data_IF_157722617748
#
_entry.id   IF_157722617748
#
_cell.length_a   1.000
_cell.length_b   1.000
_cell.length_c   1.000
_cell.angle_alpha   90.00
_cell.angle_beta   90.00
_cell.angle_gamma   90.00
#
_symmetry.space_group_name_H-M   'P 1'
#
loop_
_entity.id
_entity.type
_entity.pdbx_description
1 polymer ?
#
# COMPACT_ATOMS: atom_id res chain seq x y z
N UNK A 1 16.77 0.12 -6.19
CA UNK A 1 17.13 0.45 -4.91
C UNK A 1 16.08 0.90 -3.80
N UNK A 2 16.14 0.44 -2.78
CA UNK A 2 14.73 1.04 -1.90
C UNK A 2 15.47 1.67 -1.33
N UNK A 3 14.44 2.94 -1.07
CA UNK A 3 14.60 4.23 -0.53
C UNK A 3 13.10 4.56 0.48
N UNK A 4 13.88 4.18 1.78
CA UNK A 4 12.88 4.41 2.98
C UNK A 4 12.87 5.66 3.87
N UNK A 5 11.65 6.46 4.02
CA UNK A 5 11.61 7.93 4.43
C UNK A 5 10.70 6.85 5.65
N UNK A 6 11.16 7.21 7.37
CA UNK A 6 10.60 6.54 8.42
C UNK A 6 10.09 7.70 9.24
N UNK A 7 8.72 7.81 9.83
CA UNK A 7 8.15 8.78 10.60
C UNK A 7 7.46 7.58 11.68
N UNK A 8 8.27 7.54 13.18
CA UNK A 8 7.94 7.06 14.59
C UNK A 8 7.18 8.14 15.07
N UNK A 9 5.78 7.99 15.38
CA UNK A 9 4.93 8.85 16.06
C UNK A 9 5.64 8.54 17.99
N UNK A 10 6.67 7.94 18.64
CA UNK A 10 6.77 8.06 19.56
C UNK A 10 8.34 8.50 19.60
N UNK A 11 9.14 8.29 18.61
CA UNK A 11 10.44 8.48 18.59
C UNK A 11 11.36 9.65 17.75
N UNK A 12 10.90 10.51 17.69
CA UNK A 12 11.16 11.93 16.88
C UNK A 12 12.57 12.61 16.64
N UNK A 13 13.57 11.91 17.66
CA UNK A 13 14.91 11.96 17.30
C UNK A 13 15.69 11.01 16.38
N UNK A 14 15.11 9.89 16.53
CA UNK A 14 15.49 9.02 15.11
C UNK A 14 14.94 9.30 13.98
N UNK A 15 13.78 9.91 13.79
CA UNK A 15 13.11 10.70 12.96
C UNK A 15 13.95 11.57 12.12
N UNK A 16 14.42 12.71 12.86
CA UNK A 16 15.39 13.86 12.54
C UNK A 16 16.44 13.65 11.93
N UNK A 17 17.17 12.46 12.69
CA UNK A 17 18.54 11.90 12.35
C UNK A 17 18.74 11.31 11.03
N UNK A 18 17.47 10.62 10.80
CA UNK A 18 17.10 9.75 9.58
C UNK A 18 16.94 10.78 8.34
N UNK A 19 15.97 12.14 8.47
CA UNK A 19 15.98 13.17 7.69
C UNK A 19 17.27 13.74 6.97
N UNK A 20 17.74 13.75 8.31
CA UNK A 20 19.49 15.03 7.96
C UNK A 20 20.15 14.18 6.75
N UNK A 21 20.09 12.72 7.04
CA UNK A 21 21.19 11.84 6.18
C UNK A 21 20.52 11.91 4.95
N UNK A 22 18.70 11.54 5.13
CA UNK A 22 18.44 11.49 3.62
C UNK A 22 18.49 12.56 2.60
N UNK A 23 18.28 14.04 3.28
CA UNK A 23 18.55 14.98 2.26
C UNK A 23 19.79 15.40 1.27
N UNK A 24 21.28 14.64 1.92
CA UNK A 24 22.14 14.49 1.22
C UNK A 24 22.73 13.93 -0.12
N UNK A 25 21.28 12.71 -0.43
CA UNK A 25 21.74 11.74 -1.30
C UNK A 25 20.51 11.46 -2.56
N UNK A 26 20.54 12.50 -3.50
CA UNK A 26 19.25 12.28 -4.54
C UNK A 26 20.21 12.35 -5.78
N UNK A 27 19.99 11.72 -6.85
CA UNK A 27 18.75 10.87 -8.09
C UNK A 27 18.77 9.82 -8.67
N UNK A 28 17.81 9.25 -8.97
CA UNK A 28 17.62 8.72 -10.17
C UNK A 28 17.48 6.88 -9.76
N UNK A 29 16.23 6.23 -10.30
CA UNK A 29 16.08 4.89 -9.99
C UNK A 29 15.78 3.96 -8.72
N UNK A 30 15.03 5.13 -7.93
CA UNK A 30 14.96 4.23 -6.56
C UNK A 30 13.14 3.92 -6.12
N UNK A 31 12.66 2.47 -5.60
CA UNK A 31 11.13 2.78 -5.25
C UNK A 31 11.21 3.28 -3.93
N UNK A 32 10.20 4.87 -3.61
CA UNK A 32 10.54 4.99 -2.74
C UNK A 32 9.43 4.94 -1.78
N UNK A 33 9.20 4.55 -0.41
CA UNK A 33 8.74 4.50 0.50
C UNK A 33 8.35 5.41 1.72
N UNK A 34 7.11 6.19 2.20
CA UNK A 34 7.37 7.10 3.42
C UNK A 34 6.48 5.93 4.56
N UNK A 35 7.13 5.70 5.48
CA UNK A 35 6.01 5.02 6.56
C UNK A 35 5.91 5.43 7.79
N UNK A 36 4.60 5.34 8.67
CA UNK A 36 4.22 5.89 9.57
C UNK A 36 3.67 4.80 10.31
N UNK A 37 4.20 4.21 11.38
CA UNK A 37 4.56 3.04 12.10
C UNK A 37 3.87 3.47 13.81
N UNK A 38 3.22 2.95 14.37
CA UNK A 38 2.53 2.70 15.71
C UNK A 38 2.44 1.08 16.06
N UNK A 39 3.53 0.95 17.22
CA UNK A 39 3.58 -0.28 17.72
C UNK A 39 1.95 -0.38 18.65
N UNK A 40 1.75 0.84 19.16
CA UNK A 40 0.92 0.64 20.23
C UNK A 40 0.13 0.46 20.22
N UNK A 41 -0.68 0.83 18.70
CA UNK A 41 -1.97 0.87 18.12
C UNK A 41 -2.17 -0.14 16.83
N UNK A 42 -1.16 -1.07 17.09
CA UNK A 42 -0.74 -2.10 16.49
C UNK A 42 -0.80 -1.53 14.32
N UNK A 43 -0.30 -0.53 13.79
CA UNK A 43 -0.83 -0.01 12.72
C UNK A 43 0.12 0.69 12.09
N UNK A 44 0.32 0.38 10.71
CA UNK A 44 1.23 0.63 9.62
C UNK A 44 0.75 1.78 8.88
N UNK A 45 1.24 2.51 8.16
CA UNK A 45 0.57 3.13 6.97
C UNK A 45 1.90 3.68 5.89
N UNK A 46 1.81 3.42 4.86
CA UNK A 46 3.32 3.03 3.86
C UNK A 46 2.30 3.85 2.54
N UNK A 47 3.34 4.94 2.40
CA UNK A 47 3.23 6.03 1.22
C UNK A 47 3.96 6.02 -0.04
N UNK A 48 3.59 5.52 -0.66
CA UNK A 48 4.29 4.72 -1.91
C UNK A 48 3.91 6.19 -3.17
N UNK A 49 4.42 7.32 -3.18
CA UNK A 49 4.79 7.92 -4.31
C UNK A 49 4.94 8.18 -5.45
N UNK A 50 6.14 7.43 -5.82
CA UNK A 50 6.73 7.13 -7.26
C UNK A 50 7.38 5.41 -7.61
N UNK A 51 6.24 4.47 -7.92
CA UNK A 51 6.31 3.56 -8.20
C UNK A 51 6.53 3.36 -9.87
N UNK A 52 7.86 2.84 -10.78
CA UNK A 52 8.13 2.83 -11.78
C UNK A 52 6.98 2.84 -13.08
N UNK A 53 5.95 1.92 -12.45
CA UNK A 53 5.18 1.34 -13.83
C UNK A 53 3.45 1.21 -13.50
N UNK A 54 3.54 1.74 -12.23
CA UNK A 54 2.24 1.78 -10.99
C UNK A 54 1.59 2.81 -10.86
N UNK A 55 0.47 2.89 -10.24
CA UNK A 55 0.00 4.04 -9.24
C UNK A 55 0.20 4.62 -8.36
N UNK A 56 0.46 5.51 -7.91
CA UNK A 56 0.76 6.29 -6.54
C UNK A 56 -0.22 5.58 -5.76
N UNK A 57 0.17 4.83 -4.59
CA UNK A 57 -1.32 4.33 -3.24
C UNK A 57 -0.46 4.49 -1.92
N UNK A 58 -1.49 4.99 -1.27
CA UNK A 58 -1.33 4.61 0.36
C UNK A 58 -1.63 3.25 0.66
N UNK A 59 -0.57 2.58 1.73
CA UNK A 59 -0.84 1.24 1.89
C UNK A 59 -1.75 1.60 3.97
N UNK A 60 -2.46 0.51 4.06
CA UNK A 60 -2.62 0.42 5.74
C UNK A 60 -2.73 -0.80 6.19
N UNK A 61 -2.07 -1.08 7.07
CA UNK A 61 -2.11 -2.49 7.42
C UNK A 61 -2.43 -2.27 9.00
N UNK A 62 -4.24 -2.25 9.10
CA UNK A 62 -5.05 -2.83 10.93
C UNK A 62 -4.50 -4.05 11.01
N UNK A 63 -3.75 -4.10 11.95
CA UNK A 63 -3.62 -5.82 12.65
C UNK A 63 -4.44 -5.81 13.76
N UNK A 64 -5.12 -5.25 14.06
CA UNK A 64 -6.53 -5.32 15.04
C UNK A 64 -7.44 -6.10 14.41
N UNK A 65 -8.07 -5.23 13.38
CA UNK A 65 -8.75 -5.86 12.33
C UNK A 65 -8.35 -6.86 11.39
N UNK A 66 -6.92 -6.99 10.93
CA UNK A 66 -6.55 -8.02 10.34
C UNK A 66 -7.14 -7.78 8.76
N UNK A 67 -6.90 -6.54 8.65
CA UNK A 67 -7.25 -5.77 7.21
C UNK A 67 -6.02 -4.61 6.55
N UNK A 68 -5.72 -4.86 5.23
CA UNK A 68 -4.93 -4.53 4.32
C UNK A 68 -5.93 -2.90 3.72
N UNK A 69 -5.90 -1.69 3.70
CA UNK A 69 -6.49 -1.20 3.05
C UNK A 69 -5.40 -0.50 1.66
N UNK A 70 -5.92 -0.07 0.72
CA UNK A 70 -4.91 0.38 -0.15
C UNK A 70 -6.01 2.22 -1.12
N UNK A 71 -5.11 2.97 -0.73
CA UNK A 71 -5.86 4.07 -0.78
C UNK A 71 -5.20 4.60 -2.26
N UNK A 72 -6.08 4.59 -3.30
CA UNK A 72 -6.22 5.27 -4.38
C UNK A 72 -6.01 6.68 -4.51
N UNK A 73 -5.56 7.30 -4.45
CA UNK A 73 -5.23 9.27 -4.01
C UNK A 73 -6.03 9.60 -4.94
N UNK A 74 -5.35 9.64 -6.64
CA UNK A 74 -5.90 9.81 -7.82
C UNK A 74 -7.08 9.43 -8.48
N UNK A 75 -7.88 8.38 -8.08
CA UNK A 75 -9.17 7.82 -8.99
C UNK A 75 -9.99 7.78 -7.38
N UNK A 76 -9.62 8.55 -6.60
CA UNK A 76 -10.67 8.94 -5.59
C UNK A 76 -11.24 7.85 -5.03
N UNK A 77 -10.71 6.50 -4.75
CA UNK A 77 -11.40 4.99 -4.03
C UNK A 77 -10.57 4.41 -3.09
N UNK A 78 -10.90 3.20 -2.56
CA UNK A 78 -10.48 2.67 -1.68
C UNK A 78 -10.17 1.45 -2.01
N UNK A 79 -9.46 0.21 -1.64
CA UNK A 79 -9.56 -1.11 -1.84
C UNK A 79 -9.50 -2.20 -0.42
N UNK A 80 -9.76 -3.23 -0.25
CA UNK A 80 -9.72 -3.84 0.85
C UNK A 80 -9.56 -4.69 1.12
N UNK A 81 -8.71 -5.81 1.80
CA UNK A 81 -8.32 -7.25 1.70
C UNK A 81 -7.70 -7.89 2.63
N UNK A 82 -8.06 -9.20 3.29
CA UNK A 82 -7.26 -9.69 4.09
C UNK A 82 -6.16 -8.59 4.53
N UNK A 83 -4.96 -8.74 5.38
CA UNK A 83 -4.05 -8.77 5.76
C UNK A 83 -3.18 -10.03 5.31
N UNK A 84 -2.21 -9.99 5.02
CA UNK A 84 -1.25 -11.32 4.47
C UNK A 84 -0.07 -11.12 5.44
N UNK A 85 -0.05 -11.88 6.55
CA UNK A 85 0.56 -11.88 7.57
C UNK A 85 1.83 -12.55 7.31
N UNK A 86 2.15 -13.51 6.13
CA UNK A 86 3.00 -14.10 5.64
C UNK A 86 4.04 -13.23 4.87
N UNK A 87 3.42 -12.25 4.24
CA UNK A 87 4.15 -10.98 3.67
C UNK A 87 4.21 -9.70 4.12
N UNK A 88 3.43 -9.41 5.25
CA UNK A 88 3.41 -7.85 5.50
C UNK A 88 3.61 -8.41 7.47
N UNK A 89 5.04 -7.64 7.81
CA UNK A 89 5.58 -7.52 8.90
C UNK A 89 5.29 -7.04 9.98
N UNK A 90 4.55 -6.85 11.51
CA UNK A 90 4.36 -6.47 12.07
C UNK A 90 5.01 -4.64 12.60
N UNK A 91 4.20 -4.08 13.12
CA UNK A 91 5.12 -2.64 13.59
C UNK A 91 6.19 -2.83 13.71
N UNK A 92 6.41 -3.64 14.80
CA UNK A 92 7.61 -3.98 15.52
C UNK A 92 8.65 -4.23 14.79
N UNK A 93 8.56 -5.52 14.35
CA UNK A 93 9.44 -5.81 13.28
C UNK A 93 9.72 -5.32 12.02
N UNK A 94 8.91 -4.54 11.41
CA UNK A 94 9.08 -3.43 10.21
C UNK A 94 10.19 -2.40 11.07
N UNK A 95 9.49 -2.03 12.05
CA UNK A 95 10.78 -0.76 12.70
C UNK A 95 12.61 -1.22 12.83
N UNK A 96 12.29 -2.21 13.30
CA UNK A 96 13.62 -3.10 13.26
C UNK A 96 14.25 -3.60 12.12
N UNK A 97 13.72 -4.00 11.30
CA UNK A 97 14.36 -3.80 9.75
C UNK A 97 14.89 -3.00 9.32
N UNK A 98 13.38 -1.46 9.23
CA UNK A 98 13.68 -0.46 8.93
C UNK A 98 15.19 0.52 9.64
N UNK A 99 15.19 0.23 11.00
CA UNK A 99 16.37 0.76 11.32
C UNK A 99 17.41 -0.23 10.51
N UNK A 100 17.80 -1.30 11.31
CA UNK A 100 18.82 -2.03 10.31
C UNK A 100 19.34 -2.09 8.86
N UNK A 101 18.51 -1.55 8.46
CA UNK A 101 18.76 -1.50 6.59
C UNK A 101 19.50 0.34 6.45
N UNK A 102 18.66 0.94 7.11
CA UNK A 102 19.60 2.15 7.47
C UNK A 102 20.60 2.55 8.35
N UNK A 103 21.31 1.12 8.89
CA UNK A 103 22.32 1.46 9.91
C UNK A 103 23.83 0.74 9.09
N UNK A 104 23.12 0.01 7.68
CA UNK A 104 23.93 -1.01 6.60
C UNK A 104 24.03 -2.16 7.07
N UNK A 105 23.19 -2.75 8.16
CA UNK A 105 23.50 -4.23 8.56
C UNK A 105 22.74 -5.04 7.64
N UNK A 106 21.45 -4.60 6.71
CA UNK A 106 20.49 -5.30 6.08
C UNK A 106 20.59 -4.83 4.26
N UNK A 107 20.90 -6.07 3.17
CA UNK A 107 20.59 -5.66 2.19
C UNK A 107 19.01 -6.68 1.71
N UNK A 108 18.26 -5.55 2.07
CA UNK A 108 16.43 -5.80 1.31
C UNK A 108 16.58 -6.55 0.29
N UNK A 109 15.82 -7.69 0.22
CA UNK A 109 15.63 -8.75 -0.35
C UNK A 109 14.53 -7.93 -1.59
N UNK A 110 15.01 -7.53 -2.42
CA UNK A 110 13.90 -6.89 -3.53
C UNK A 110 13.32 -7.66 -4.57
N UNK A 111 13.34 -9.09 -4.62
CA UNK A 111 12.00 -10.26 -4.90
C UNK A 111 10.57 -9.50 -4.93
N UNK A 112 9.88 -9.51 -6.16
CA UNK A 112 8.80 -8.96 -6.44
C UNK A 112 8.21 -9.94 -6.55
N UNK A 113 7.17 -10.43 -5.63
CA UNK A 113 5.72 -11.26 -5.51
C UNK A 113 4.77 -10.21 -6.42
N UNK A 114 4.05 -11.03 -7.19
CA UNK A 114 3.10 -10.29 -7.77
C UNK A 114 1.76 -11.20 -7.67
N UNK A 115 0.67 -10.31 -7.24
CA UNK A 115 -0.93 -10.93 -6.46
C UNK A 115 -1.49 -10.04 -8.03
N UNK A 116 -2.41 -11.14 -8.57
CA UNK A 116 -3.39 -10.81 -9.07
C UNK A 116 -4.74 -10.81 -8.68
N UNK A 117 -5.29 -9.25 -8.03
CA UNK A 117 -6.44 -8.95 -7.97
C UNK A 117 -7.59 -8.75 -8.73
N UNK A 118 -8.93 -8.65 -8.32
CA UNK A 118 -10.32 -8.43 -8.48
C UNK A 118 -10.85 -7.87 -7.93
N UNK A 119 -11.56 -6.89 -8.06
CA UNK A 119 -12.49 -6.13 -7.61
C UNK A 119 -14.19 -6.83 -7.32
N UNK A 120 -14.80 -6.54 -6.56
CA UNK A 120 -15.74 -6.93 -6.30
C UNK A 120 -17.13 -5.69 -5.67
N UNK A 121 -17.80 -5.72 -6.98
CA UNK A 121 -18.75 -4.59 -7.39
C UNK A 121 -20.23 -5.25 -6.96
N UNK A 122 -20.73 -4.53 -5.73
CA UNK A 122 -20.67 -2.79 -5.38
C UNK A 122 -19.56 -2.65 -4.45
N UNK A 123 -19.20 -1.69 -4.66
CA UNK A 123 -18.85 -0.78 -3.03
C UNK A 123 -19.43 -1.45 -2.11
N UNK A 124 -18.67 -1.38 -0.87
CA UNK A 124 -18.96 -2.02 0.42
C UNK A 124 -20.43 -1.13 0.87
N UNK A 125 -21.06 -1.25 1.55
CA UNK A 125 -21.96 -0.34 2.12
C UNK A 125 -21.86 -0.45 3.37
N UNK A 126 -21.39 -1.08 4.29
CA UNK A 126 -20.81 -1.08 6.00
C UNK A 126 -19.47 -0.51 6.11
N UNK A 127 -19.14 0.57 6.69
CA UNK A 127 -17.70 0.56 6.63
C UNK A 127 -17.16 -0.10 8.36
N UNK A 128 -18.07 -0.48 8.55
CA UNK A 128 -17.55 -0.76 9.98
C UNK A 128 -17.05 -1.76 10.27
N UNK A 129 -16.80 -2.79 8.94
CA UNK A 129 -16.22 -3.92 8.88
C UNK A 129 -14.62 -3.70 8.17
N UNK A 130 -14.20 -2.55 7.98
CA UNK A 130 -12.69 -2.44 7.91
C UNK A 130 -11.87 -1.51 8.05
N UNK A 131 -12.15 -1.43 10.39
CA UNK A 131 -11.68 -0.96 11.24
C UNK A 131 -11.14 0.72 10.35
N UNK A 132 -11.49 1.77 11.90
CA UNK A 132 -11.32 2.87 12.14
C UNK A 132 -10.30 3.57 11.40
N UNK A 133 -8.73 3.08 11.26
CA UNK A 133 -7.80 3.74 10.66
C UNK A 133 -8.32 3.94 8.90
N UNK A 134 -8.79 2.93 8.31
CA UNK A 134 -9.09 2.70 6.94
C UNK A 134 -10.18 3.66 6.55
N UNK A 135 -11.40 3.24 7.52
CA UNK A 135 -12.54 4.17 7.61
C UNK A 135 -12.44 5.66 7.32
N UNK A 136 -11.32 6.26 8.01
CA UNK A 136 -11.18 7.62 8.28
C UNK A 136 -10.46 8.12 6.80
N UNK A 137 -9.30 7.34 6.76
CA UNK A 137 -8.65 8.00 5.53
C UNK A 137 -9.07 7.23 4.35
N UNK A 138 -10.03 6.84 4.14
CA UNK A 138 -11.51 6.48 2.73
C UNK A 138 -12.98 7.37 2.95
N UNK A 139 -12.74 8.28 3.71
CA UNK A 139 -14.01 9.20 4.01
C UNK A 139 -14.22 9.83 2.84
N UNK A 140 -15.68 9.79 2.62
CA UNK A 140 -16.08 10.24 1.50
C UNK A 140 -15.68 9.66 -0.44
N UNK A 141 -14.86 8.34 -0.21
CA UNK A 141 -14.39 7.87 -1.32
C UNK A 141 -15.54 6.17 -1.54
N UNK A 142 -15.43 5.75 -2.75
CA UNK A 142 -16.17 4.29 -3.19
C UNK A 142 -14.87 3.35 -1.98
N UNK A 143 -15.41 2.17 -1.53
CA UNK A 143 -14.46 1.40 -0.90
C UNK A 143 -14.70 0.00 -1.50
N UNK A 144 -13.98 -0.30 -2.21
CA UNK A 144 -14.05 -1.87 -2.70
C UNK A 144 -13.19 -3.01 -2.30
N UNK A 145 -13.89 -4.32 -1.88
CA UNK A 145 -13.55 -5.25 -1.15
C UNK A 145 -12.46 -6.03 -2.74
N UNK A 146 -11.23 -6.23 -2.34
CA UNK A 146 -10.43 -7.11 -3.28
C UNK A 146 -10.28 -8.73 -2.93
N UNK A 147 -10.71 -9.52 -4.00
CA UNK A 147 -10.66 -10.91 -4.00
C UNK A 147 -9.22 -11.33 -5.10
N UNK A 148 -8.56 -12.41 -4.45
CA UNK A 148 -7.38 -13.44 -5.45
C UNK A 148 -8.86 -13.60 -6.90
N UNK A 149 -7.61 -13.28 -7.47
CA UNK A 149 -8.13 -13.71 -9.00
C UNK A 149 -7.44 -15.19 -9.74
N UNK A 150 -8.60 -15.70 -9.51
CA UNK A 150 -7.69 -17.35 -9.67
C UNK A 150 -7.92 -17.87 -11.30
N UNK A 151 -8.12 -16.83 -12.08
CA UNK A 151 -8.31 -17.11 -13.40
C UNK A 151 -9.51 -16.55 -14.32
N UNK A 152 -9.60 -16.84 -15.48
CA UNK A 152 -10.61 -16.35 -16.82
C UNK A 152 -9.82 -15.67 -17.22
N UNK A 153 -10.66 -15.19 -18.27
CA UNK A 153 -10.19 -13.81 -19.75
C UNK A 153 -11.34 -12.59 -19.16
N UNK A 154 -10.35 -11.82 -18.36
CA UNK A 154 -10.46 -10.37 -18.05
C UNK A 154 -10.25 -9.18 -19.01
N UNK A 155 -11.14 -8.32 -19.84
CA UNK A 155 -11.04 -7.54 -20.63
C UNK A 155 -9.97 -6.86 -20.58
N UNK A 156 -8.85 -5.76 -20.94
CA UNK A 156 -8.09 -4.83 -20.57
C UNK A 156 -7.39 -3.79 -21.37
N UNK A 157 -7.78 -3.07 -20.95
CA UNK A 157 -7.10 -1.92 -21.81
C UNK A 157 -5.84 -2.21 -21.78
N UNK A 158 -4.57 -1.77 -22.86
CA UNK A 158 -3.23 -2.02 -22.44
C UNK A 158 -2.68 -0.71 -21.94
N UNK A 159 -3.29 0.34 -22.28
CA UNK A 159 -3.24 2.27 -21.69
C UNK A 159 -3.55 2.00 -20.36
N UNK A 160 -4.53 0.92 -19.68
CA UNK A 160 -5.07 1.30 -17.90
C UNK A 160 -4.10 0.48 -17.42
N UNK A 161 -3.84 -0.35 -17.91
CA UNK A 161 -2.69 -1.54 -17.01
C UNK A 161 -1.56 -0.76 -16.11
N UNK A 162 -1.06 0.02 -16.19
CA UNK A 162 -0.01 0.77 -15.19
C UNK A 162 -1.18 1.55 -13.77
N UNK A 163 -2.61 1.57 -14.51
CA UNK A 163 -3.63 2.41 -13.34
C UNK A 163 -4.11 1.60 -12.62
N UNK A 164 -3.98 -0.30 -12.80
CA UNK A 164 -4.39 -1.24 -12.34
C UNK A 164 -3.64 -1.63 -11.15
N UNK A 165 -2.38 -1.15 -11.05
CA UNK A 165 -0.97 -1.34 -10.60
C UNK A 165 -0.55 -0.62 -8.84
N UNK A 166 -0.09 -1.25 -8.17
CA UNK A 166 -0.23 -0.96 -6.87
C UNK A 166 1.17 -2.05 -6.27
N UNK A 167 1.92 -1.15 -5.46
CA UNK A 167 3.09 -1.68 -5.07
C UNK A 167 3.41 -1.26 -3.52
N UNK A 168 3.83 -2.29 -2.90
CA UNK A 168 4.32 -1.55 -1.28
C UNK A 168 5.61 -2.62 -1.05
N UNK A 169 6.57 -2.38 -0.15
CA UNK A 169 7.50 -3.22 0.70
C UNK A 169 7.07 -3.27 2.22
N UNK A 170 6.90 -4.41 2.80
CA UNK A 170 6.34 -4.25 4.49
C UNK A 170 7.05 -5.12 4.85
N UNK A 171 8.68 -5.47 4.16
CA UNK A 171 9.48 -6.11 5.17
C UNK A 171 10.08 -7.59 4.55
N UNK A 172 9.23 -7.72 3.32
CA UNK A 172 9.63 -9.01 3.24
C UNK A 172 9.89 -9.51 1.58
N UNK A 173 9.90 -8.09 0.98
CA UNK A 173 9.78 -8.11 -0.94
C UNK A 173 8.82 -7.25 -1.02
N UNK A 174 9.14 -6.76 -2.23
CA UNK A 174 8.05 -5.62 -2.69
C UNK A 174 6.97 -6.60 -3.20
N UNK A 175 5.68 -6.60 -2.85
CA UNK A 175 4.38 -6.84 -3.37
C UNK A 175 3.66 -5.78 -4.39
N UNK A 176 3.83 -6.86 -5.37
CA UNK A 176 2.75 -6.22 -6.25
C UNK A 176 1.63 -6.28 -6.65
N UNK A 177 0.60 -5.49 -6.80
CA UNK A 177 -1.12 -5.95 -6.51
C UNK A 177 -1.49 -5.63 -8.20
N UNK A 178 -2.19 -6.45 -8.69
CA UNK A 178 -2.45 -6.12 -10.37
C UNK A 178 -4.04 -6.32 -10.76
N UNK A 179 -4.56 -5.37 -10.40
CA UNK A 179 -6.04 -5.54 -10.77
C UNK A 179 -6.72 -5.66 -11.74
N UNK A 180 -6.81 -6.59 -11.84
CA UNK A 180 -7.33 -7.62 -13.51
C UNK A 180 -8.28 -6.65 -14.08
N UNK A 181 -9.66 -6.49 -13.20
CA UNK A 181 -10.93 -5.98 -13.58
C UNK A 181 -11.37 -4.37 -13.58
N UNK A 182 -9.70 -3.85 -13.62
CA UNK A 182 -9.82 -2.49 -13.31
C UNK A 182 -11.35 -1.77 -14.35
N UNK A 183 -10.99 -1.90 -15.57
CA UNK A 183 -12.06 -1.59 -16.78
C UNK A 183 -13.53 -1.43 -16.37
N UNK A 184 -13.94 -2.40 -15.31
CA UNK A 184 -15.39 -2.55 -15.33
C UNK A 184 -15.04 -1.90 -13.94
N UNK A 185 -14.70 -1.54 -12.53
CA UNK A 185 -14.73 -0.77 -11.91
C UNK A 185 -15.08 0.82 -12.53
N UNK A 186 -14.21 1.29 -13.46
CA UNK A 186 -14.43 2.23 -14.01
C UNK A 186 -15.69 2.68 -14.46
N UNK A 187 -16.44 1.44 -15.43
CA UNK A 187 -17.28 1.45 -16.07
C UNK A 187 -18.79 1.89 -14.73
N UNK A 188 -18.57 1.03 -14.15
CA UNK A 188 -19.61 1.30 -12.84
C UNK A 188 -19.40 2.34 -12.37
N UNK A 189 -18.63 3.13 -12.02
CA UNK A 189 -18.19 4.71 -11.66
C UNK A 189 -19.02 5.31 -12.49
N UNK A 190 -18.47 5.51 -13.73
CA UNK A 190 -18.91 6.27 -14.80
C UNK A 190 -20.69 6.21 -14.97
N UNK A 191 -20.97 4.63 -14.45
CA UNK A 191 -22.73 4.40 -14.48
C UNK A 191 -23.18 5.31 -13.45
N UNK A 192 -22.51 5.11 -12.28
CA UNK A 192 -22.93 5.72 -10.95
C UNK A 192 -22.73 7.03 -10.26
N UNK A 193 -21.81 7.91 -11.45
CA UNK A 193 -21.82 9.21 -11.52
C UNK A 193 -22.73 10.34 -11.21
N UNK A 194 -23.55 10.76 -10.34
CA UNK A 194 -24.84 11.45 -10.33
C UNK A 194 -23.93 12.84 -10.47
#
# INVERSE_FOLDING_TARGET
MLFIVYRNMDDDDVFEKMINKLINNKRGEFFQENFEIDDDRKYEKIDVPDFRDGRSGRFIHDFNTNITGIIDVSGRRCFVMPLNRDNTLPPKSLFDLIHKMWEGYYKVDTEVVRKSMKVVLPPISDSKTIGNYIANECSGMPIYKLEKFVGGVVKRSADLHSEAKFAQFAGKGITEFDIMNFDDVLAYEKQNSH
#
